data_IF_283398286925
#
_entry.id   IF_283398286925
#
_cell.length_a   1.000
_cell.length_b   1.000
_cell.length_c   1.000
_cell.angle_alpha   90.00
_cell.angle_beta   90.00
_cell.angle_gamma   90.00
#
_symmetry.space_group_name_H-M   'P 1'
#
loop_
_entity.id
_entity.type
_entity.pdbx_description
1 polymer ?
#
# COMPACT_ATOMS: atom_id res chain seq x y z
N UNK A 1 -26.87 6.93 12.56
CA UNK A 1 -26.40 6.58 11.62
C UNK A 1 -25.53 5.34 12.32
N UNK A 2 -25.15 4.46 11.26
CA UNK A 2 -24.35 3.10 11.22
C UNK A 2 -22.81 3.71 11.94
N UNK A 3 -22.77 3.55 12.44
CA UNK A 3 -20.67 3.43 12.81
C UNK A 3 -20.38 2.64 11.59
N UNK A 4 -19.55 3.02 10.60
CA UNK A 4 -18.58 2.31 9.52
C UNK A 4 -17.66 1.52 10.52
N UNK A 5 -17.32 0.63 9.77
CA UNK A 5 -16.69 -0.41 10.07
C UNK A 5 -14.63 0.28 9.96
N UNK A 6 -14.25 -0.18 11.01
CA UNK A 6 -12.78 0.18 10.69
C UNK A 6 -11.42 -0.37 10.15
N UNK A 7 -10.44 -0.35 9.71
CA UNK A 7 -9.31 -1.08 8.99
C UNK A 7 -8.12 -0.29 9.23
N UNK A 8 -7.30 -0.89 10.51
CA UNK A 8 -6.49 -0.16 11.05
C UNK A 8 -5.36 -0.60 9.99
N UNK A 9 -4.31 0.28 9.88
CA UNK A 9 -2.95 0.09 9.20
C UNK A 9 -2.29 1.16 9.62
N UNK A 10 -0.79 0.09 9.35
CA UNK A 10 0.41 1.35 10.17
C UNK A 10 0.79 2.56 9.05
N UNK A 11 1.79 3.29 9.69
CA UNK A 11 2.17 4.41 8.66
C UNK A 11 3.20 4.10 7.48
N UNK A 12 3.81 2.78 7.10
CA UNK A 12 4.31 1.97 6.13
C UNK A 12 3.41 2.18 5.13
N UNK A 13 2.33 1.23 5.14
CA UNK A 13 0.85 1.28 4.47
C UNK A 13 0.18 2.87 4.32
N UNK A 14 0.18 3.67 4.99
CA UNK A 14 -0.63 4.67 4.87
C UNK A 14 0.39 5.77 3.81
N UNK A 15 1.68 6.03 3.73
CA UNK A 15 2.46 6.36 3.11
C UNK A 15 2.58 5.79 1.84
N UNK A 16 2.31 4.20 1.58
CA UNK A 16 2.68 3.27 0.35
C UNK A 16 1.24 4.24 -0.38
N UNK A 17 -0.01 4.17 0.35
CA UNK A 17 -1.07 4.21 -0.36
C UNK A 17 -1.14 5.52 -1.14
N UNK A 18 -0.64 6.35 -0.22
CA UNK A 18 -0.46 7.81 -0.41
C UNK A 18 0.60 8.07 -1.67
N UNK A 19 1.85 7.69 -1.56
CA UNK A 19 2.46 7.23 -3.10
C UNK A 19 1.99 6.98 -4.16
N UNK A 20 1.10 5.95 -4.11
CA UNK A 20 0.49 5.55 -5.63
C UNK A 20 -1.16 6.91 -5.64
N UNK A 21 -1.37 7.15 -4.90
CA UNK A 21 -2.45 8.24 -4.72
C UNK A 21 -1.84 9.63 -5.69
N UNK A 22 -0.48 9.61 -5.24
CA UNK A 22 0.51 11.21 -5.73
C UNK A 22 0.56 9.84 -7.25
N UNK A 23 0.35 9.40 -8.12
CA UNK A 23 1.06 9.02 -8.78
C UNK A 23 2.47 8.41 -8.75
N UNK A 24 3.46 8.06 -7.72
CA UNK A 24 5.03 8.01 -7.73
C UNK A 24 5.41 6.56 -8.02
N UNK A 25 4.11 5.58 -7.96
CA UNK A 25 4.34 4.37 -7.93
C UNK A 25 3.97 4.06 -9.46
N UNK A 26 3.82 4.67 -10.39
CA UNK A 26 3.61 4.48 -11.79
C UNK A 26 3.92 3.05 -12.66
N UNK A 27 3.23 2.06 -12.93
CA UNK A 27 1.46 2.39 -13.34
C UNK A 27 0.58 2.00 -12.64
N UNK A 28 0.76 1.74 -11.41
CA UNK A 28 -0.17 1.35 -10.01
C UNK A 28 -0.83 2.83 -9.87
N UNK A 29 -2.47 2.41 -9.83
CA UNK A 29 -3.21 3.22 -9.72
C UNK A 29 -3.73 3.28 -8.39
N UNK A 30 -3.85 1.67 -7.62
CA UNK A 30 -4.94 1.43 -6.73
C UNK A 30 -4.44 0.33 -6.28
N UNK A 31 -5.34 -0.22 -4.99
CA UNK A 31 -5.03 -1.88 -4.43
C UNK A 31 -5.66 -2.86 -6.01
N UNK A 32 -4.76 -3.63 -6.04
CA UNK A 32 -4.92 -4.73 -7.24
C UNK A 32 -5.93 -5.43 -6.46
N UNK A 33 -6.85 -5.93 -7.34
CA UNK A 33 -7.51 -6.97 -7.13
C UNK A 33 -6.62 -8.40 -7.05
N UNK A 34 -7.94 -9.64 -6.51
CA UNK A 34 -7.06 -10.67 -6.07
C UNK A 34 -6.41 -11.41 -7.69
N UNK A 35 -7.26 -11.32 -8.52
CA UNK A 35 -6.80 -11.45 -10.13
C UNK A 35 -5.39 -11.26 -10.76
N UNK A 36 -5.60 -9.39 -10.54
CA UNK A 36 -4.28 -8.76 -10.85
C UNK A 36 -3.58 -8.98 -9.99
N UNK A 37 -3.27 -9.49 -8.90
CA UNK A 37 -2.51 -9.84 -7.51
C UNK A 37 -1.81 -10.88 -8.09
N UNK A 38 -2.05 -11.92 -8.58
CA UNK A 38 -2.23 -13.41 -8.89
C UNK A 38 -1.44 -13.26 -10.18
N UNK A 39 -1.67 -12.42 -11.21
CA UNK A 39 -0.89 -12.21 -12.48
C UNK A 39 0.11 -11.36 -12.06
N UNK A 40 0.05 -10.51 -11.40
CA UNK A 40 1.67 -9.82 -11.61
C UNK A 40 2.28 -10.66 -10.51
N UNK A 41 2.22 -11.62 -9.41
CA UNK A 41 3.28 -12.28 -8.96
C UNK A 41 3.44 -13.46 -10.00
N UNK A 42 2.83 -14.34 -10.77
CA UNK A 42 3.25 -14.99 -11.41
C UNK A 42 4.15 -14.29 -12.75
N UNK A 43 3.73 -13.06 -13.42
CA UNK A 43 4.63 -12.74 -14.46
C UNK A 43 5.78 -11.90 -14.46
N UNK A 44 5.37 -11.26 -13.32
CA UNK A 44 6.44 -10.06 -12.37
C UNK A 44 6.42 -9.10 -13.71
N UNK A 45 5.32 -8.50 -14.03
CA UNK A 45 4.79 -7.42 -15.07
C UNK A 45 3.38 -6.48 -14.55
N UNK A 46 3.24 -5.98 -15.14
CA UNK A 46 2.13 -4.92 -14.35
C UNK A 46 1.99 -3.92 -15.98
N UNK A 47 1.08 -3.86 -16.53
CA UNK A 47 0.36 -2.92 -17.77
C UNK A 47 1.47 -2.92 -18.41
N UNK A 48 2.44 -4.39 -18.91
CA UNK A 48 3.44 -4.02 -19.86
C UNK A 48 4.76 -3.53 -19.30
N UNK A 49 4.92 -3.17 -17.94
CA UNK A 49 6.48 -2.62 -16.84
C UNK A 49 6.18 -3.72 -16.41
N UNK A 50 7.88 -4.42 -16.20
CA UNK A 50 8.14 -4.92 -14.89
C UNK A 50 7.69 -4.55 -13.32
N UNK A 51 7.25 -5.53 -13.14
CA UNK A 51 6.35 -5.12 -11.53
C UNK A 51 6.83 -6.50 -11.19
N UNK A 52 7.77 -6.59 -9.55
CA UNK A 52 8.30 -7.50 -8.95
C UNK A 52 7.43 -8.23 -8.51
N UNK A 53 6.16 -7.84 -8.03
CA UNK A 53 5.49 -8.08 -6.58
C UNK A 53 3.85 -7.14 -6.76
N UNK A 54 2.81 -8.27 -6.62
CA UNK A 54 1.48 -7.52 -6.39
C UNK A 54 1.27 -6.01 -5.37
N UNK A 55 0.68 -5.23 -5.75
CA UNK A 55 0.45 -3.89 -4.75
C UNK A 55 -1.15 -4.46 -4.23
N UNK A 56 -1.30 -4.60 -2.92
CA UNK A 56 -2.02 -4.97 -1.92
C UNK A 56 -2.28 -4.53 -0.70
N UNK A 57 -3.33 -4.02 0.25
CA UNK A 57 -3.74 -4.32 1.54
C UNK A 57 -4.11 -4.77 2.39
N UNK A 58 -3.33 -5.86 3.22
CA UNK A 58 -3.74 -6.69 3.96
C UNK A 58 -2.66 -6.43 5.41
N UNK A 59 -3.36 -5.81 5.91
CA UNK A 59 -3.08 -5.70 7.61
C UNK A 59 -2.78 -6.51 8.53
N UNK A 60 -2.03 -6.80 9.14
CA UNK A 60 -2.46 -8.39 10.36
C UNK A 60 -3.39 -7.62 11.66
N UNK A 61 -3.40 -8.78 12.22
CA UNK A 61 -4.24 -8.46 13.63
C UNK A 61 -5.69 -8.85 14.17
N UNK A 62 -6.28 -9.21 14.81
CA UNK A 62 -7.29 -9.95 15.07
C UNK A 62 -8.60 -9.38 14.47
N UNK A 63 -8.82 -7.95 15.18
CA UNK A 63 -9.73 -7.02 14.63
C UNK A 63 -9.76 -6.78 12.99
N UNK A 64 -8.57 -6.10 12.21
CA UNK A 64 -8.51 -6.46 11.08
C UNK A 64 -9.37 -7.46 10.20
N UNK A 65 -8.44 -8.71 10.58
CA UNK A 65 -9.20 -10.19 10.33
C UNK A 65 -10.80 -10.01 10.15
N UNK A 66 -11.09 -9.52 11.60
CA UNK A 66 -12.45 -9.83 11.40
C UNK A 66 -13.00 -8.67 10.65
N UNK A 67 -12.98 -7.99 10.55
CA UNK A 67 -13.54 -6.50 9.69
C UNK A 67 -13.62 -7.52 8.33
N UNK A 68 -12.28 -8.07 7.64
CA UNK A 68 -11.88 -7.93 6.53
C UNK A 68 -12.89 -9.34 6.54
N UNK A 69 -13.17 -10.28 7.08
CA UNK A 69 -14.06 -11.40 6.91
C UNK A 69 -15.65 -11.21 6.92
N UNK A 70 -15.78 -9.94 7.59
CA UNK A 70 -17.50 -9.62 7.94
C UNK A 70 -17.93 -8.42 6.85
N UNK A 71 -17.16 -7.75 6.14
CA UNK A 71 -17.37 -6.89 4.90
C UNK A 71 -17.32 -7.17 3.57
N UNK A 72 -18.34 -6.64 2.91
CA UNK A 72 -19.16 -6.56 1.92
C UNK A 72 -18.62 -5.52 0.69
N UNK A 73 -18.50 -6.04 -0.45
CA UNK A 73 -18.84 -5.51 -1.72
C UNK A 73 -19.48 -4.24 -1.50
N UNK A 74 -19.12 -3.26 -1.53
CA UNK A 74 -19.81 -1.72 -1.66
C UNK A 74 -19.73 -1.17 -0.28
N UNK A 75 -19.19 -1.64 0.78
CA UNK A 75 -19.05 -1.18 2.12
C UNK A 75 -17.54 -0.04 2.12
N UNK A 76 -18.05 0.83 2.84
CA UNK A 76 -17.27 1.89 3.06
C UNK A 76 -16.23 1.56 4.37
N UNK A 77 -15.20 1.30 4.13
CA UNK A 77 -13.83 1.23 5.93
C UNK A 77 -13.92 3.16 5.98
N UNK A 78 -13.44 2.88 7.32
CA UNK A 78 -12.77 3.62 7.93
C UNK A 78 -11.45 3.35 7.93
N UNK A 79 -10.49 4.11 7.02
CA UNK A 79 -8.65 3.84 7.74
C UNK A 79 -7.99 4.43 8.57
N UNK A 80 -7.68 3.78 9.75
CA UNK A 80 -7.17 4.53 10.55
C UNK A 80 -5.59 4.07 11.14
N UNK A 81 -4.76 5.02 11.00
CA UNK A 81 -3.48 5.00 11.70
C UNK A 81 -3.63 5.72 13.21
N UNK A 82 -2.58 5.16 14.17
CA UNK A 82 -2.36 6.20 14.94
C UNK A 82 -3.23 6.82 15.47
N UNK A 83 -4.56 6.00 15.59
CA UNK A 83 -5.87 6.15 16.76
C UNK A 83 -6.38 7.20 15.74
N UNK A 84 -5.91 7.91 14.83
CA UNK A 84 -6.84 8.97 13.43
C UNK A 84 -6.93 8.36 12.61
N UNK A 85 -8.52 8.96 12.26
CA UNK A 85 -8.56 8.72 10.49
C UNK A 85 -7.91 9.33 9.82
N UNK A 86 -7.40 8.42 8.43
CA UNK A 86 -6.69 9.33 7.86
C UNK A 86 -7.49 8.41 6.46
N UNK A 87 -8.25 8.34 5.93
CA UNK A 87 -8.90 7.50 4.98
C UNK A 87 -10.09 6.73 5.19
N UNK A 88 -10.73 6.61 3.74
CA UNK A 88 -11.53 5.76 3.42
C UNK A 88 -11.16 4.80 2.44
N UNK A 89 -12.08 3.54 2.54
CA UNK A 89 -11.73 2.23 1.48
C UNK A 89 -13.41 1.97 1.10
N UNK A 90 -13.64 1.73 -0.25
CA UNK A 90 -14.87 1.06 -0.81
C UNK A 90 -14.28 0.01 -1.58
N UNK A 91 -14.80 -0.64 -0.49
CA UNK A 91 -14.50 -2.30 -0.92
C UNK A 91 -14.63 -2.67 -2.10
N UNK A 92 -13.96 -3.12 -2.82
CA UNK A 92 -14.62 -3.94 -4.23
C UNK A 92 -14.65 -5.58 -3.44
N UNK A 93 -13.78 -6.10 -3.15
CA UNK A 93 -13.44 -7.55 -2.65
C UNK A 93 -12.13 -7.75 -1.46
N UNK A 94 -13.02 -8.97 -0.69
CA UNK A 94 -11.28 -9.50 -0.42
C UNK A 94 -10.79 -10.64 -0.24
N UNK A 95 -9.61 -10.89 -0.40
CA UNK A 95 -9.23 -12.17 -0.86
C UNK A 95 -7.94 -12.56 0.42
N UNK A 96 -7.75 -14.19 0.64
CA UNK A 96 -6.81 -14.72 1.24
C UNK A 96 -5.63 -14.48 0.17
N UNK A 97 -4.56 -14.51 1.24
CA UNK A 97 -2.60 -14.42 0.77
C UNK A 97 -2.01 -15.37 1.37
N UNK A 98 -0.87 -15.77 0.63
CA UNK A 98 0.07 -16.28 1.44
C UNK A 98 1.31 -15.90 1.54
N UNK A 99 1.54 -15.04 3.63
CA UNK A 99 2.31 -14.35 3.57
C UNK A 99 3.47 -14.83 3.48
N UNK A 100 3.92 -15.88 3.44
CA UNK A 100 5.05 -17.03 3.08
C UNK A 100 5.88 -16.26 1.61
N UNK A 101 4.92 -17.01 0.90
CA UNK A 101 4.84 -17.22 -0.44
C UNK A 101 5.09 -15.18 -1.13
N UNK A 102 4.42 -14.34 0.06
CA UNK A 102 4.47 -13.01 -0.61
C UNK A 102 5.93 -12.65 -0.31
N UNK A 103 6.32 -13.18 1.20
CA UNK A 103 7.61 -12.90 1.58
C UNK A 103 8.71 -13.17 0.41
N UNK A 104 8.44 -14.15 0.02
CA UNK A 104 9.56 -14.72 -1.12
C UNK A 104 9.41 -13.96 -2.52
N UNK A 105 8.34 -13.51 -2.50
CA UNK A 105 8.32 -12.62 -4.03
C UNK A 105 9.13 -11.21 -3.45
N UNK A 106 8.68 -10.64 -2.34
CA UNK A 106 9.69 -9.26 -2.35
C UNK A 106 10.85 -9.25 -1.74
N UNK A 107 11.53 -10.37 -1.12
CA UNK A 107 12.84 -10.03 -0.76
C UNK A 107 13.50 -11.59 -1.03
N UNK A 108 13.34 -12.65 -1.89
CA UNK A 108 13.50 -13.98 -2.31
C UNK A 108 13.97 -14.97 -1.27
N UNK A 109 13.31 -14.78 -0.05
CA UNK A 109 13.48 -15.25 1.43
C UNK A 109 12.51 -15.48 2.31
N UNK A 110 12.56 -16.41 2.90
CA UNK A 110 11.26 -16.27 4.41
C UNK A 110 12.03 -15.97 5.59
N UNK A 111 13.72 -16.31 5.54
CA UNK A 111 14.49 -16.34 6.77
C UNK A 111 14.32 -14.79 7.52
N UNK A 112 13.40 -15.39 9.05
CA UNK A 112 12.71 -14.03 9.49
C UNK A 112 14.32 -13.52 10.37
N UNK A 113 15.63 -13.64 10.05
CA UNK A 113 16.41 -13.42 10.51
C UNK A 113 16.90 -12.02 9.57
N UNK A 114 16.27 -11.88 8.31
CA UNK A 114 16.38 -11.09 7.21
C UNK A 114 15.28 -9.58 7.74
N UNK A 115 16.05 -8.37 8.34
CA UNK A 115 15.15 -7.36 8.68
C UNK A 115 14.14 -7.01 7.88
N UNK A 116 14.16 -7.36 6.75
CA UNK A 116 12.80 -6.59 5.88
C UNK A 116 11.83 -7.90 6.15
N UNK A 117 12.19 -9.02 6.15
CA UNK A 117 11.37 -10.13 6.45
C UNK A 117 10.83 -9.77 7.67
N UNK A 118 11.45 -9.83 8.95
CA UNK A 118 10.86 -9.49 10.03
C UNK A 118 9.59 -9.17 10.31
N UNK A 119 10.11 -7.56 9.42
CA UNK A 119 9.35 -6.22 9.81
C UNK A 119 8.24 -6.56 8.95
N UNK A 120 7.90 -6.90 7.55
CA UNK A 120 7.08 -7.22 6.77
C UNK A 120 6.47 -8.22 7.40
N UNK A 121 6.65 -9.42 7.98
CA UNK A 121 5.67 -10.79 8.58
C UNK A 121 5.36 -9.58 9.87
N UNK A 122 6.06 -8.27 10.61
CA UNK A 122 5.33 -8.03 12.08
C UNK A 122 3.85 -7.49 11.57
N UNK A 123 3.54 -7.11 10.35
CA UNK A 123 2.58 -6.03 9.60
C UNK A 123 1.73 -6.67 8.42
N UNK A 124 2.24 -7.89 8.46
CA UNK A 124 1.30 -8.74 7.13
C UNK A 124 0.32 -9.13 7.54
N UNK A 125 -0.74 -9.27 7.51
CA UNK A 125 -2.22 -10.26 7.78
C UNK A 125 -2.20 -11.78 6.22
N UNK A 126 -3.37 -12.10 6.67
CA UNK A 126 -3.46 -13.40 5.56
C UNK A 126 -4.81 -12.82 4.65
N UNK A 127 -5.15 -11.94 4.80
CA UNK A 127 -6.55 -11.49 3.99
C UNK A 127 -5.98 -9.68 3.55
N UNK A 128 -6.37 -9.70 2.31
CA UNK A 128 -6.52 -8.58 1.60
C UNK A 128 -7.50 -7.84 1.32
N UNK A 129 -7.45 -6.86 1.09
CA UNK A 129 -8.81 -5.88 0.58
C UNK A 129 -8.22 -5.02 -1.00
N UNK A 130 -9.23 -5.33 -1.83
CA UNK A 130 -8.86 -4.51 -3.06
C UNK A 130 -10.12 -3.11 -2.95
N UNK A 131 -9.87 -2.21 -3.40
CA UNK A 131 -10.91 -1.39 -3.76
C UNK A 131 -10.59 -0.19 -3.81
N UNK A 132 -11.66 1.21 -4.66
CA UNK A 132 -11.16 2.85 -4.25
C UNK A 132 -10.60 2.52 -3.21
N UNK A 133 -9.85 3.76 -2.86
CA UNK A 133 -9.78 3.91 -1.79
C UNK A 133 -8.98 5.82 -1.62
N UNK A 134 -9.31 7.05 -0.27
CA UNK A 134 -8.33 7.79 -0.31
C UNK A 134 -7.79 7.86 0.51
N UNK A 135 -6.60 8.37 0.83
CA UNK A 135 -5.92 9.05 1.90
C UNK A 135 -5.47 10.22 2.15
N UNK A 136 -5.46 10.65 3.11
CA UNK A 136 -5.23 12.51 3.75
C UNK A 136 -3.39 12.27 4.33
N UNK A 137 -2.12 12.82 3.32
CA UNK A 137 -0.94 12.51 3.24
C UNK A 137 -0.67 13.76 2.97
N UNK A 138 -0.48 15.13 3.64
CA UNK A 138 0.01 16.55 2.80
C UNK A 138 1.59 16.47 2.58
N UNK A 139 1.85 15.53 3.55
CA UNK A 139 3.92 15.78 3.30
C UNK A 139 4.07 15.63 1.99
N UNK A 140 3.53 15.04 1.25
CA UNK A 140 3.68 14.05 -0.48
C UNK A 140 3.15 15.64 -0.75
N UNK A 141 2.26 15.97 -0.86
CA UNK A 141 2.18 17.33 -2.04
C UNK A 141 2.89 18.36 -1.50
N UNK A 142 3.63 18.55 -0.31
CA UNK A 142 4.15 19.70 0.46
C UNK A 142 5.29 19.82 -0.50
N UNK A 143 5.75 18.06 -0.22
CA UNK A 143 7.14 18.05 -1.33
C UNK A 143 7.27 18.12 -2.88
N UNK A 144 6.38 17.65 -3.13
CA UNK A 144 6.28 17.75 -4.65
C UNK A 144 6.05 19.41 -5.15
N UNK A 145 5.29 20.14 -4.06
CA UNK A 145 5.51 21.75 -4.69
C UNK A 145 6.99 22.35 -3.81
N UNK A 146 7.64 22.07 -2.79
CA UNK A 146 8.63 22.09 -3.06
C UNK A 146 9.87 22.10 -3.83
N UNK A 147 9.76 21.00 -4.70
CA UNK A 147 10.75 20.20 -5.53
C UNK A 147 10.43 21.33 -6.98
N UNK A 148 9.17 21.39 -7.07
CA UNK A 148 8.90 22.01 -8.27
C UNK A 148 9.27 23.78 -8.29
N UNK A 149 8.75 24.42 -6.96
CA UNK A 149 9.61 25.54 -7.06
C UNK A 149 10.83 25.72 -6.84
N UNK A 150 11.33 24.62 -6.77
CA UNK A 150 13.00 24.74 -6.29
C UNK A 150 13.94 24.51 -7.90
N UNK A 151 13.04 24.03 -8.91
CA UNK A 151 13.26 23.56 -10.28
C UNK A 151 12.73 25.00 -10.88
N UNK A 152 11.53 25.52 -10.82
CA UNK A 152 11.21 27.14 -11.47
C UNK A 152 12.05 28.14 -10.86
N UNK A 153 12.80 28.08 -9.79
CA UNK A 153 13.41 29.17 -9.28
C UNK A 153 15.06 28.93 -9.24
N UNK A 154 15.61 27.52 -9.84
CA UNK A 154 17.05 27.82 -10.13
C UNK A 154 17.20 27.45 -11.59
N UNK A 155 16.17 27.28 -12.42
CA UNK A 155 16.51 26.54 -13.49
C UNK A 155 16.91 25.57 -13.76
N UNK A 156 17.09 25.09 -13.10
CA UNK A 156 17.60 23.58 -13.13
C UNK A 156 16.57 22.51 -14.12
N UNK A 157 17.91 21.94 -14.91
CA UNK A 157 17.41 21.13 -15.98
C UNK A 157 17.86 19.67 -15.29
N UNK A 158 18.40 19.71 -14.71
CA UNK A 158 18.61 18.00 -14.68
C UNK A 158 18.79 17.95 -12.73
N UNK A 159 18.54 16.88 -12.46
CA UNK A 159 18.31 16.55 -11.06
C UNK A 159 18.53 15.27 -10.71
N UNK A 160 19.47 14.92 -9.38
CA UNK A 160 20.16 13.89 -8.89
C UNK A 160 19.17 13.83 -7.63
N UNK A 161 18.83 12.52 -7.09
CA UNK A 161 18.06 11.91 -6.41
C UNK A 161 19.31 11.10 -5.66
N UNK A 162 19.55 11.16 -4.29
CA UNK A 162 20.40 10.51 -3.60
C UNK A 162 19.53 9.90 -2.21
N UNK A 163 19.37 8.32 -2.54
CA UNK A 163 18.86 7.56 -0.43
C UNK A 163 20.19 7.64 0.46
N UNK A 164 19.54 8.09 1.72
CA UNK A 164 20.74 8.26 2.99
C UNK A 164 20.06 7.26 3.39
N UNK A 165 20.88 5.89 3.80
CA UNK A 165 20.36 5.44 4.97
C UNK A 165 21.09 6.06 6.03
N UNK A 166 20.80 5.61 7.53
CA UNK A 166 21.49 6.26 8.19
C UNK A 166 21.39 5.26 9.73
#
# INVERSE_FOLDING_TARGET
MEKRKSLYIDTEALSTLALVKAGLISPVKGLMSKEEAEEVDRTKTYKGVPFPFSFILAPTGEKNRQTLLAVKKGEKLDLICEKKKVGELIVDETFSIDPKQRLYNIYGTYDQSHPGVKNTLARLGEIAVSGEYRVDYPLITDNINRINSMIAKTGAKFISSMMLAA
#
